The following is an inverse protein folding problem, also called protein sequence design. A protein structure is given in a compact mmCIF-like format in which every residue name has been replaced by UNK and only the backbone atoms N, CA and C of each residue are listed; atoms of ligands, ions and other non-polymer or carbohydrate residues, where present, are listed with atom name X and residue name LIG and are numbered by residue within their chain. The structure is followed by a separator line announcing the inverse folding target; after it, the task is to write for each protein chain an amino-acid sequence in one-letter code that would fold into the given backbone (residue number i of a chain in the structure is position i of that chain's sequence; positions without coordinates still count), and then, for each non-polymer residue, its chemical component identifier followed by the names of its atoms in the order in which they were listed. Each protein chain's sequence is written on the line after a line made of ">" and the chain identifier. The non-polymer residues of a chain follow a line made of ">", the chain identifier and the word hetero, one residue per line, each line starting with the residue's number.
data_IF_177392078841
#
_entry.id   IF_177392078841
#
_cell.length_a   1.000
_cell.length_b   1.000
_cell.length_c   1.000
_cell.angle_alpha   90.00
_cell.angle_beta   90.00
_cell.angle_gamma   90.00
#
_symmetry.space_group_name_H-M   'P 1'
#
loop_
_entity.id
_entity.type
_entity.pdbx_description
1 polymer ?
#
# COMPACT_ATOMS: atom_id res chain seq x y z
N UNK A 1 -3.91 -4.21 9.52
CA UNK A 1 -2.69 -4.52 9.56
C UNK A 1 -1.74 -4.11 10.53
N UNK A 2 -1.38 -5.02 10.79
CA UNK A 2 -0.27 -4.64 11.87
C UNK A 2 1.16 -4.59 10.91
N UNK A 3 2.27 -3.46 11.50
CA UNK A 3 3.40 -3.75 10.74
C UNK A 3 4.69 -3.67 11.72
N UNK A 4 5.41 -5.25 11.37
CA UNK A 4 6.38 -5.12 12.41
C UNK A 4 7.34 -4.13 12.65
N UNK A 5 8.17 -3.72 13.77
CA UNK A 5 9.22 -2.68 14.09
C UNK A 5 10.54 -3.04 13.38
N UNK A 6 10.42 -4.19 13.24
CA UNK A 6 11.50 -4.83 12.31
C UNK A 6 11.55 -4.12 10.79
N UNK A 7 9.91 -3.62 10.11
CA UNK A 7 10.23 -3.76 8.98
C UNK A 7 10.29 -2.26 8.74
N UNK A 8 10.21 -1.39 10.33
CA UNK A 8 10.72 0.27 9.50
C UNK A 8 12.08 -0.35 9.50
N UNK A 9 12.53 -0.62 10.93
CA UNK A 9 13.80 -0.90 11.08
C UNK A 9 14.74 -1.22 9.84
N UNK A 10 14.50 -2.34 9.37
CA UNK A 10 14.86 -2.72 8.13
C UNK A 10 15.47 -1.53 6.96
N UNK A 11 14.20 -0.92 6.61
CA UNK A 11 14.52 0.26 5.37
C UNK A 11 15.49 1.22 6.27
N UNK A 12 15.75 1.69 7.51
CA UNK A 12 16.67 2.43 7.74
C UNK A 12 18.06 1.98 8.21
N UNK A 13 18.22 0.76 8.51
CA UNK A 13 19.19 0.22 8.19
C UNK A 13 19.92 0.09 6.49
N UNK A 14 19.10 -0.30 5.72
CA UNK A 14 19.57 -0.20 4.26
C UNK A 14 20.46 1.66 4.24
N UNK A 15 20.36 2.75 4.68
CA UNK A 15 20.56 4.14 4.33
C UNK A 15 21.52 4.42 5.66
N UNK A 16 21.09 4.20 7.00
CA UNK A 16 22.38 4.68 7.97
C UNK A 16 23.10 3.42 9.00
N UNK A 17 22.50 2.02 8.30
CA UNK A 17 23.22 0.99 9.53
C UNK A 17 22.13 0.79 10.26
N UNK A 18 22.27 -0.82 10.93
CA UNK A 18 21.04 -1.28 11.57
C UNK A 18 20.78 -0.49 13.16
N UNK A 19 22.27 -0.26 13.60
CA UNK A 19 22.59 0.09 14.75
C UNK A 19 22.10 1.58 14.62
N UNK A 20 22.46 2.41 13.63
CA UNK A 20 21.84 3.95 13.72
C UNK A 20 20.55 3.82 13.71
N UNK A 21 19.85 2.94 12.97
CA UNK A 21 18.90 2.99 12.37
C UNK A 21 17.47 2.44 13.31
N UNK A 22 18.24 1.44 14.76
CA UNK A 22 17.37 0.93 16.01
C UNK A 22 17.32 1.82 16.74
N UNK A 23 18.22 3.03 17.02
CA UNK A 23 18.77 3.94 18.09
C UNK A 23 17.61 5.17 17.04
N UNK A 24 17.40 5.47 16.21
CA UNK A 24 16.50 6.46 15.33
C UNK A 24 14.94 5.81 15.68
N UNK A 25 14.36 4.84 15.11
CA UNK A 25 13.30 4.12 15.53
C UNK A 25 12.83 3.98 16.82
N UNK A 26 13.80 4.21 18.00
CA UNK A 26 13.70 3.84 19.14
C UNK A 26 13.04 5.54 19.89
N UNK A 27 13.83 6.21 18.97
CA UNK A 27 13.25 7.86 19.58
C UNK A 27 12.28 8.46 18.95
N UNK A 28 11.76 7.91 17.90
CA UNK A 28 10.80 8.58 17.25
C UNK A 28 9.54 7.59 17.86
N UNK A 29 9.49 6.54 18.47
CA UNK A 29 8.50 5.94 18.78
C UNK A 29 8.22 6.44 20.45
N UNK A 30 9.42 7.00 20.87
CA UNK A 30 9.15 8.00 22.36
C UNK A 30 8.92 9.40 21.86
N UNK A 31 9.45 9.67 20.70
CA UNK A 31 8.59 10.93 20.37
C UNK A 31 7.00 11.29 19.77
N UNK A 32 6.60 10.24 19.70
CA UNK A 32 5.79 9.63 19.02
C UNK A 32 4.36 9.39 20.41
N UNK A 33 5.26 9.18 21.36
CA UNK A 33 4.55 8.93 22.55
C UNK A 33 3.64 7.52 22.89
N UNK A 34 4.22 6.46 21.91
CA UNK A 34 4.17 5.20 21.76
C UNK A 34 4.92 4.51 22.51
N UNK A 35 4.37 3.05 23.15
CA UNK A 35 5.25 1.97 23.92
C UNK A 35 5.98 1.34 23.01
N UNK A 36 7.27 0.79 23.14
CA UNK A 36 7.92 -0.23 22.51
C UNK A 36 7.32 -1.53 22.02
N UNK A 37 6.95 -1.50 21.06
CA UNK A 37 6.32 -2.98 20.86
C UNK A 37 7.20 -3.57 19.31
N UNK A 38 7.11 -4.83 19.42
CA UNK A 38 7.25 -5.17 17.84
C UNK A 38 6.60 -5.33 17.22
N UNK A 39 5.26 -4.51 17.16
CA UNK A 39 4.14 -4.74 16.18
C UNK A 39 3.49 -3.32 16.24
N UNK A 40 3.24 -2.20 15.25
CA UNK A 40 2.59 -1.39 15.58
C UNK A 40 1.20 -1.23 14.42
N UNK A 41 0.32 -0.64 14.58
CA UNK A 41 -0.94 -0.75 13.94
C UNK A 41 -0.76 0.74 13.13
N UNK A 42 -2.02 0.75 11.85
CA UNK A 42 -1.63 1.87 10.82
C UNK A 42 -1.60 2.51 11.53
N UNK A 43 -2.04 3.56 12.52
CA UNK A 43 -2.17 4.68 13.01
C UNK A 43 -1.17 4.99 14.10
N UNK A 44 -0.79 4.24 14.47
CA UNK A 44 0.76 4.14 15.10
C UNK A 44 1.99 4.76 14.42
N UNK A 45 2.14 3.56 13.31
CA UNK A 45 3.23 3.65 12.51
C UNK A 45 3.24 5.26 11.70
N UNK A 46 1.86 5.76 11.20
CA UNK A 46 1.81 7.17 10.89
C UNK A 46 2.43 8.38 11.53
N UNK A 47 1.77 8.14 13.11
CA UNK A 47 2.81 8.79 14.26
C UNK A 47 4.07 9.07 14.06
N UNK A 48 4.53 7.36 13.91
CA UNK A 48 6.06 7.73 13.88
C UNK A 48 6.99 8.11 13.09
N UNK A 49 6.61 7.60 11.62
CA UNK A 49 6.47 8.43 10.25
C UNK A 49 6.54 9.65 10.08
N UNK A 50 5.50 10.67 10.64
CA UNK A 50 5.36 12.09 11.07
C UNK A 50 6.51 12.69 11.79
N UNK A 51 6.66 11.56 13.11
CA UNK A 51 8.06 12.62 13.85
C UNK A 51 8.90 12.23 12.93
N UNK A 52 9.22 11.04 12.38
CA UNK A 52 10.86 10.94 10.82
C UNK A 52 10.58 11.95 10.01
N UNK A 53 9.48 12.72 9.56
CA UNK A 53 9.51 13.24 8.14
C UNK A 53 9.39 15.17 8.88
N UNK A 54 9.72 15.04 10.19
CA UNK A 54 9.91 16.61 10.65
C UNK A 54 11.05 16.82 10.72
N UNK A 55 12.46 15.56 10.49
CA UNK A 55 13.33 15.37 10.71
C UNK A 55 13.73 15.92 9.81
N UNK A 56 13.09 15.43 8.53
CA UNK A 56 13.34 16.17 6.95
C UNK A 56 15.15 15.47 6.57
N UNK A 57 15.59 15.46 5.42
CA UNK A 57 16.80 14.68 4.99
C UNK A 57 16.35 13.55 4.21
N UNK A 58 17.43 12.97 4.57
CA UNK A 58 17.40 11.53 4.16
C UNK A 58 16.40 10.51 4.65
N UNK A 59 16.27 11.26 6.23
CA UNK A 59 15.53 10.39 7.26
C UNK A 59 13.86 10.70 6.82
N UNK A 60 13.40 11.85 5.97
CA UNK A 60 12.10 11.70 5.93
C UNK A 60 11.62 11.38 4.58
N UNK A 61 12.85 11.37 3.79
CA UNK A 61 12.80 10.54 2.26
C UNK A 61 11.98 9.08 2.62
N UNK A 62 13.42 8.26 3.30
CA UNK A 62 12.51 6.79 4.01
C UNK A 62 11.31 6.37 4.20
N UNK A 63 10.89 7.98 4.95
CA UNK A 63 9.52 7.88 6.04
C UNK A 63 8.40 8.14 5.10
N UNK A 64 8.60 8.75 4.10
CA UNK A 64 7.52 8.77 2.78
C UNK A 64 7.48 7.43 2.08
N UNK A 65 9.02 7.02 1.77
CA UNK A 65 8.87 5.87 0.73
C UNK A 65 8.28 4.62 1.56
N UNK A 66 8.35 4.65 3.33
CA UNK A 66 8.11 3.63 3.70
C UNK A 66 6.52 3.82 3.72
N UNK A 67 5.77 4.99 4.07
CA UNK A 67 4.18 5.02 3.75
C UNK A 67 3.72 4.93 2.74
N UNK A 68 4.38 4.84 1.45
CA UNK A 68 4.06 4.68 0.04
C UNK A 68 3.71 3.27 -0.03
N UNK A 69 4.71 2.37 0.16
CA UNK A 69 4.44 1.18 0.46
C UNK A 69 4.25 0.24 1.10
N UNK A 70 3.13 1.01 2.15
CA UNK A 70 2.33 0.30 3.09
C UNK A 70 0.81 1.08 2.04
N UNK A 71 0.83 1.97 2.09
CA UNK A 71 -0.17 2.05 0.93
C UNK A 71 -0.38 1.16 -0.41
N UNK A 72 0.21 1.09 -0.87
CA UNK A 72 0.52 -0.03 -2.13
C UNK A 72 0.19 -1.29 -1.53
N UNK A 73 0.82 -2.02 -0.57
CA UNK A 73 0.31 -2.97 -0.18
C UNK A 73 -1.19 -3.01 0.27
N UNK A 74 -1.46 -2.31 0.87
CA UNK A 74 -3.18 -2.54 1.65
C UNK A 74 -3.87 -2.48 0.39
N UNK A 75 -3.08 -1.41 -1.26
CA UNK A 75 -4.03 -1.37 -2.24
C UNK A 75 -4.43 -2.69 -2.83
N UNK A 76 -2.88 -3.23 -2.53
CA UNK A 76 -2.55 -4.47 -3.22
C UNK A 76 -3.44 -5.61 -2.78
N UNK A 77 -3.75 -5.88 -1.97
CA UNK A 77 -4.63 -6.30 -1.04
C UNK A 77 -5.89 -6.59 -1.34
N UNK A 78 -6.28 -5.09 -1.51
CA UNK A 78 -7.75 -4.91 -1.71
C UNK A 78 -8.12 -5.60 -3.00
N UNK A 79 -7.40 -5.63 -3.70
CA UNK A 79 -6.98 -5.94 -5.61
C UNK A 79 -7.51 -7.61 -5.48
N UNK A 80 -6.50 -7.96 -4.96
CA UNK A 80 -6.05 -9.33 -4.71
C UNK A 80 -7.60 -9.99 -4.39
N UNK A 81 -8.18 -9.33 -3.18
CA UNK A 81 -10.02 -9.89 -2.63
C UNK A 81 -10.86 -9.96 -3.92
N UNK A 82 -10.52 -8.23 -4.99
CA UNK A 82 -11.35 -8.37 -5.72
C UNK A 82 -11.26 -9.20 -6.90
N UNK A 83 -10.28 -9.47 -6.99
CA UNK A 83 -9.76 -10.49 -8.34
C UNK A 83 -10.33 -11.89 -7.82
N UNK A 84 -10.28 -12.67 -6.34
CA UNK A 84 -10.52 -13.46 -6.36
C UNK A 84 -11.99 -14.50 -5.69
N UNK A 85 -12.62 -13.14 -5.93
CA UNK A 85 -14.14 -13.58 -6.18
C UNK A 85 -15.10 -14.16 -7.22
N UNK A 86 -15.49 -14.75 -6.98
CA UNK A 86 -16.47 -15.37 -8.78
C UNK A 86 -17.68 -14.58 -9.02
N UNK A 87 -17.76 -13.73 -7.94
CA UNK A 87 -18.63 -12.45 -8.59
C UNK A 87 -18.42 -11.24 -9.16
N UNK A 88 -18.49 -11.15 -10.53
CA UNK A 88 -18.25 -10.23 -11.51
C UNK A 88 -18.58 -9.24 -11.44
N UNK A 89 -17.28 -8.54 -10.62
CA UNK A 89 -17.75 -7.06 -10.54
C UNK A 89 -17.06 -5.14 -11.51
N UNK A 90 -17.82 -5.18 -12.21
CA UNK A 90 -17.03 -3.88 -13.08
C UNK A 90 -18.17 -2.58 -12.73
N UNK A 91 -17.42 -1.61 -13.58
CA UNK A 91 -18.36 -0.32 -13.84
C UNK A 91 -17.95 0.40 -15.00
N UNK A 92 -18.49 1.17 -15.20
CA UNK A 92 -18.47 2.00 -16.40
C UNK A 92 -17.89 3.70 -15.75
N UNK A 93 -17.30 4.15 -16.35
CA UNK A 93 -16.54 5.47 -16.22
C UNK A 93 -16.92 6.79 -17.01
N UNK A 94 -17.25 6.06 -18.15
CA UNK A 94 -18.56 6.86 -19.21
C UNK A 94 -19.66 5.94 -19.55
N UNK A 95 -20.69 6.47 -20.63
CA UNK A 95 -21.74 6.19 -20.76
C UNK A 95 -21.28 4.51 -21.56
N UNK A 96 -20.43 3.82 -21.99
CA UNK A 96 -19.95 2.91 -22.48
C UNK A 96 -18.75 2.57 -22.46
N UNK A 97 -17.59 3.08 -21.33
CA UNK A 97 -15.88 2.71 -21.14
C UNK A 97 -16.24 2.22 -20.06
N UNK A 98 -15.45 0.60 -20.08
CA UNK A 98 -14.75 0.39 -18.65
C UNK A 98 -14.03 1.42 -17.87
N UNK A 99 -14.53 1.67 -16.56
CA UNK A 99 -13.52 2.05 -15.77
C UNK A 99 -12.57 0.68 -14.97
N UNK A 100 -13.38 0.08 -14.51
CA UNK A 100 -12.74 -0.85 -13.94
C UNK A 100 -13.46 -2.49 -13.69
N UNK A 101 -12.89 -3.29 -13.85
CA UNK A 101 -13.18 -4.58 -13.65
C UNK A 101 -12.67 -5.53 -12.88
N UNK A 102 -12.76 -7.06 -12.16
CA UNK A 102 -12.23 -7.99 -11.83
C UNK A 102 -11.70 -8.79 -12.40
N UNK A 103 -11.18 -9.90 -11.80
CA UNK A 103 -10.74 -11.20 -13.42
C UNK A 103 -12.17 -11.60 -13.03
N UNK A 104 -12.81 -11.94 -12.25
CA UNK A 104 -13.92 -13.24 -12.80
C UNK A 104 -15.09 -12.32 -13.71
N UNK A 105 -14.98 -10.97 -14.02
CA UNK A 105 -15.74 -11.05 -15.03
C UNK A 105 -14.66 -10.58 -16.82
N UNK A 106 -13.51 -10.18 -16.60
CA UNK A 106 -12.87 -10.66 -17.71
C UNK A 106 -12.60 -11.94 -18.24
N UNK A 107 -12.53 -13.15 -17.20
CA UNK A 107 -12.79 -14.84 -17.75
C UNK A 107 -13.62 -14.92 -18.17
N UNK A 108 -15.13 -14.37 -17.51
CA UNK A 108 -16.12 -14.73 -17.81
C UNK A 108 -16.49 -14.58 -19.72
N UNK A 109 -15.81 -13.82 -20.22
CA UNK A 109 -15.51 -13.13 -22.04
C UNK A 109 -14.23 -14.17 -22.38
N UNK A 110 -13.54 -14.05 -21.38
CA UNK A 110 -12.25 -15.69 -21.97
C UNK A 110 -11.49 -14.27 -22.33
N UNK A 111 -11.08 -13.16 -21.27
CA UNK A 111 -10.24 -12.27 -21.55
C UNK A 111 -9.14 -11.79 -20.47
N UNK A 112 -8.16 -10.84 -20.98
CA UNK A 112 -7.09 -10.64 -19.68
C UNK A 112 -7.92 -9.02 -19.52
N UNK A 113 -7.87 -8.86 -17.77
CA UNK A 113 -8.30 -7.79 -17.29
C UNK A 113 -8.10 -6.11 -17.70
N UNK A 114 -6.62 -6.21 -18.24
CA UNK A 114 -6.37 -5.53 -18.46
C UNK A 114 -6.99 -4.93 -20.22
N UNK A 115 -7.21 -5.86 -20.73
CA UNK A 115 -7.93 -5.47 -22.31
C UNK A 115 -8.96 -5.13 -22.25
N UNK A 116 -9.78 -4.86 -21.25
CA UNK A 116 -11.17 -4.07 -20.39
C UNK A 116 -11.31 -2.81 -20.26
N UNK A 117 -10.03 -2.72 -19.29
CA UNK A 117 -10.06 -1.61 -18.40
C UNK A 117 -9.76 -0.16 -19.11
N UNK A 118 -10.81 0.62 -19.45
CA UNK A 118 -10.48 1.67 -20.15
C UNK A 118 -10.95 1.35 -21.69
N UNK A 119 -11.36 -0.14 -22.08
CA UNK A 119 -12.08 -0.41 -23.19
C UNK A 119 -13.15 -0.10 -23.21
N UNK A 120 -14.24 0.12 -24.79
CA UNK A 120 -15.27 -0.23 -24.66
C UNK A 120 -15.90 -0.85 -24.48
N UNK A 121 -17.38 -0.63 -24.12
CA UNK A 121 -18.66 -2.06 -23.63
C UNK A 121 -18.79 -2.64 -25.07
N UNK A 122 -19.28 -2.07 -26.03
CA UNK A 122 -19.52 -2.70 -27.15
C UNK A 122 -18.53 -4.15 -27.76
N UNK A 123 -16.94 -3.28 -27.51
CA UNK A 123 -16.06 -4.30 -28.20
C UNK A 123 -16.24 -5.73 -27.67
N UNK A 124 -16.70 -6.33 -26.76
CA UNK A 124 -17.26 -6.96 -26.27
C UNK A 124 -18.62 -7.80 -26.06
N UNK A 125 -19.59 -6.93 -26.48
CA UNK A 125 -21.05 -7.10 -26.21
C UNK A 125 -21.34 -7.54 -28.16
N UNK A 126 -21.20 -6.66 -28.70
CA UNK A 126 -21.28 -7.14 -29.98
C UNK A 126 -22.44 -6.16 -30.59
#
# INVERSE_FOLDING_TARGET
>A
MKTAKSDLTGMYAQSIGIDAARELIAKEIDAAALEDKESYTEEEIIRICNELLKEGGLTGIVAQTFLIQLEYRKSEEQRLLLDNIDTQIWYLAGAEVYGAVNKAHAEFFGVDKGDLEGGNLWDILG
#
